data_IF_018046802634
#
_entry.id   IF_018046802634
#
_cell.length_a   1.000
_cell.length_b   1.000
_cell.length_c   1.000
_cell.angle_alpha   90.00
_cell.angle_beta   90.00
_cell.angle_gamma   90.00
#
_symmetry.space_group_name_H-M   'P 1'
#
loop_
_entity.id
_entity.type
_entity.pdbx_description
1 polymer ?
#
# COMPACT_ATOMS: atom_id res chain seq x y z
N UNK A 1 14.75 58.61 20.10
CA UNK A 1 14.38 60.03 19.52
C UNK A 1 12.73 59.32 19.48
N UNK A 2 11.94 60.12 20.84
CA UNK A 2 10.64 60.68 20.50
C UNK A 2 9.56 59.66 20.34
N UNK A 3 8.49 59.06 20.85
CA UNK A 3 7.87 59.52 21.77
C UNK A 3 6.70 60.24 21.04
N UNK A 4 5.44 59.79 20.88
CA UNK A 4 4.25 60.36 21.18
C UNK A 4 3.35 59.68 21.49
N UNK A 5 2.57 59.62 22.53
CA UNK A 5 1.40 59.17 23.36
C UNK A 5 0.19 59.86 22.92
N UNK A 6 -1.22 59.62 23.05
CA UNK A 6 -2.22 60.07 23.66
C UNK A 6 -3.35 59.25 23.80
N UNK A 7 -3.48 59.47 25.09
CA UNK A 7 -4.73 59.07 25.82
C UNK A 7 -5.81 60.24 25.66
N UNK A 8 -7.06 59.84 25.77
CA UNK A 8 -7.98 60.66 27.04
C UNK A 8 -9.38 60.35 26.29
N UNK A 9 -10.49 59.33 27.28
CA UNK A 9 -10.89 59.42 28.94
C UNK A 9 -12.53 60.31 28.88
N UNK A 10 -13.00 59.19 29.04
CA UNK A 10 -14.00 59.83 29.67
C UNK A 10 -15.62 60.27 29.55
N UNK A 11 -16.88 60.12 29.44
CA UNK A 11 -17.64 60.66 30.76
C UNK A 11 -18.91 59.64 30.69
N UNK A 12 -19.39 59.42 31.75
CA UNK A 12 -20.73 58.77 32.52
C UNK A 12 -22.16 59.22 32.48
N UNK A 13 -22.83 58.13 33.16
CA UNK A 13 -24.23 58.01 33.52
C UNK A 13 -25.47 59.27 33.28
N UNK A 14 -26.64 59.37 33.57
CA UNK A 14 -27.94 58.01 33.92
C UNK A 14 -28.91 58.79 33.75
N UNK A 15 -30.04 58.35 33.06
CA UNK A 15 -31.42 58.64 33.95
C UNK A 15 -32.83 57.84 33.65
N UNK A 16 -33.64 57.16 34.92
CA UNK A 16 -34.41 56.20 34.56
C UNK A 16 -35.53 57.26 34.07
N UNK A 17 -36.63 56.36 33.89
CA UNK A 17 -38.18 56.02 33.79
C UNK A 17 -38.73 54.92 33.81
N UNK A 18 -39.71 54.47 34.74
CA UNK A 18 -40.27 53.22 35.09
C UNK A 18 -41.80 53.34 34.13
N UNK A 19 -42.15 52.37 34.38
CA UNK A 19 -43.22 51.48 33.86
C UNK A 19 -44.24 51.36 32.74
N UNK A 20 -44.60 50.42 32.32
CA UNK A 20 -45.95 49.89 32.16
C UNK A 20 -46.06 48.51 31.85
N UNK A 21 -47.28 47.63 32.57
CA UNK A 21 -47.19 45.91 32.35
C UNK A 21 -47.84 46.16 31.38
N UNK A 22 -48.22 44.69 30.54
CA UNK A 22 -48.87 44.16 29.63
C UNK A 22 -48.36 43.07 29.43
N UNK A 23 -49.16 42.13 30.25
CA UNK A 23 -49.21 40.41 29.86
C UNK A 23 -49.45 40.39 28.57
N UNK A 24 -48.56 39.28 27.97
CA UNK A 24 -49.58 38.76 26.81
C UNK A 24 -48.84 37.43 26.76
N UNK A 25 -49.28 36.62 27.13
CA UNK A 25 -49.13 34.90 27.61
C UNK A 25 -48.68 34.51 25.75
N UNK A 26 -47.51 34.70 25.26
CA UNK A 26 -47.55 33.70 24.12
C UNK A 26 -46.66 32.37 24.05
N UNK A 27 -47.04 31.77 24.15
CA UNK A 27 -47.03 30.25 23.85
C UNK A 27 -45.83 29.98 22.59
N UNK A 28 -44.60 29.76 23.30
CA UNK A 28 -43.55 29.77 22.66
C UNK A 28 -43.33 27.99 22.34
N UNK A 29 -43.74 27.63 21.04
CA UNK A 29 -43.39 26.36 20.28
C UNK A 29 -42.10 26.25 20.20
N UNK A 30 -41.36 25.53 21.45
CA UNK A 30 -40.07 24.70 21.33
C UNK A 30 -40.09 24.01 20.46
N UNK A 31 -39.81 24.56 18.96
CA UNK A 31 -39.03 23.37 17.90
C UNK A 31 -37.87 23.09 18.22
N UNK A 32 -37.87 21.51 19.43
CA UNK A 32 -36.82 21.32 18.95
C UNK A 32 -35.84 20.41 17.79
N UNK A 33 -35.40 21.40 17.12
CA UNK A 33 -34.58 20.54 15.83
C UNK A 33 -33.97 19.71 16.34
N UNK A 34 -34.29 17.95 16.38
CA UNK A 34 -33.60 16.96 16.36
C UNK A 34 -32.19 17.45 15.52
N UNK A 35 -31.25 17.98 15.99
CA UNK A 35 -29.74 17.77 14.75
C UNK A 35 -29.54 16.42 15.20
N UNK A 36 -29.78 15.23 14.19
CA UNK A 36 -29.27 14.05 14.15
C UNK A 36 -27.76 14.11 14.17
N UNK A 37 -27.35 13.63 15.64
CA UNK A 37 -26.04 13.56 15.57
C UNK A 37 -25.65 12.40 14.44
N UNK A 38 -24.56 12.41 13.73
CA UNK A 38 -24.44 11.38 12.55
C UNK A 38 -24.43 10.39 13.53
N UNK A 39 -25.49 8.78 13.34
CA UNK A 39 -24.91 8.03 14.33
C UNK A 39 -23.93 6.71 13.65
N UNK A 40 -23.38 6.86 14.67
CA UNK A 40 -21.81 6.00 14.73
C UNK A 40 -21.39 4.43 14.00
N UNK A 41 -22.91 4.24 13.15
CA UNK A 41 -23.18 2.87 13.12
C UNK A 41 -22.63 2.56 11.83
N UNK A 42 -21.78 3.00 11.12
CA UNK A 42 -21.49 3.11 9.80
C UNK A 42 -19.61 2.92 9.78
N UNK A 43 -18.94 2.60 10.59
CA UNK A 43 -17.41 2.49 10.62
C UNK A 43 -17.21 1.13 10.26
N UNK A 44 -15.98 1.11 9.96
CA UNK A 44 -15.73 -0.64 9.51
C UNK A 44 -15.15 -1.02 10.56
N UNK A 45 -14.89 -2.17 10.56
CA UNK A 45 -14.05 -3.09 11.95
C UNK A 45 -12.48 -2.43 12.15
N UNK A 46 -12.21 -1.88 11.22
CA UNK A 46 -10.99 -0.76 11.84
C UNK A 46 -11.04 0.33 12.21
N UNK A 47 -12.21 0.79 12.21
CA UNK A 47 -12.80 2.53 13.12
C UNK A 47 -12.33 3.20 11.58
N UNK A 48 -12.31 2.78 10.23
CA UNK A 48 -12.05 3.37 9.32
C UNK A 48 -14.20 4.09 8.92
N UNK A 49 -13.81 5.42 8.64
CA UNK A 49 -15.07 6.15 8.22
C UNK A 49 -15.25 6.39 6.52
N UNK A 50 -16.24 5.30 5.71
CA UNK A 50 -16.13 5.26 4.67
C UNK A 50 -16.31 6.53 3.40
N UNK A 51 -16.82 7.47 4.40
CA UNK A 51 -17.48 8.84 3.21
C UNK A 51 -16.07 9.51 3.72
N UNK A 52 -14.75 9.14 4.51
CA UNK A 52 -13.75 9.82 4.04
C UNK A 52 -12.76 9.55 2.90
N UNK A 53 -13.63 8.90 1.93
CA UNK A 53 -12.59 8.08 1.34
C UNK A 53 -13.37 8.43 0.20
N UNK A 54 -14.87 8.95 0.21
CA UNK A 54 -15.52 9.68 -1.25
C UNK A 54 -14.81 10.83 -1.48
N UNK A 55 -14.43 11.08 -2.62
CA UNK A 55 -13.91 12.08 -3.55
C UNK A 55 -14.00 12.64 -5.09
N UNK A 56 -14.56 13.41 -5.28
CA UNK A 56 -14.46 13.21 -7.26
C UNK A 56 -13.51 14.26 -7.40
N UNK A 57 -12.39 13.97 -8.21
CA UNK A 57 -11.37 14.24 -8.69
C UNK A 57 -11.33 15.11 -10.17
N UNK A 58 -10.29 16.04 -10.26
CA UNK A 58 -10.77 16.83 -11.32
C UNK A 58 -10.79 16.53 -12.83
N UNK A 59 -10.76 15.21 -12.70
CA UNK A 59 -10.87 14.14 -13.65
C UNK A 59 -12.52 13.19 -14.08
N UNK A 60 -13.13 13.99 -13.21
CA UNK A 60 -14.42 13.23 -12.94
C UNK A 60 -14.69 11.85 -12.35
N UNK A 61 -13.65 11.14 -11.94
CA UNK A 61 -13.72 9.75 -11.32
C UNK A 61 -13.84 10.16 -9.86
N UNK A 62 -14.44 9.04 -9.27
CA UNK A 62 -14.85 8.88 -8.09
C UNK A 62 -13.74 7.82 -7.49
N UNK A 63 -13.28 8.43 -5.76
CA UNK A 63 -12.62 7.77 -5.24
C UNK A 63 -14.04 7.13 -3.96
N UNK A 64 -13.80 5.60 -3.18
CA UNK A 64 -14.74 4.87 -2.49
C UNK A 64 -13.92 3.81 -1.79
N UNK A 65 -14.58 3.48 -0.58
CA UNK A 65 -13.58 2.46 0.42
C UNK A 65 -14.85 1.35 0.33
N UNK A 66 -14.24 0.10 -0.03
CA UNK A 66 -15.02 -0.96 0.02
C UNK A 66 -14.40 -1.93 1.00
N UNK A 67 -15.59 -2.47 1.10
CA UNK A 67 -15.54 -3.48 2.36
C UNK A 67 -15.56 -5.08 2.04
N UNK A 68 -14.50 -6.02 2.21
CA UNK A 68 -14.44 -7.58 2.52
C UNK A 68 -15.38 -8.07 3.43
N UNK A 69 -15.51 -9.00 3.94
CA UNK A 69 -16.01 -9.82 4.82
C UNK A 69 -16.29 -10.95 4.58
N UNK A 70 -15.68 -12.13 5.22
CA UNK A 70 -15.85 -13.59 5.38
C UNK A 70 -16.22 -13.95 6.67
N UNK A 71 -17.09 -14.96 6.68
CA UNK A 71 -18.02 -15.52 7.90
C UNK A 71 -17.25 -15.95 9.39
N UNK A 72 -15.90 -16.15 9.17
CA UNK A 72 -14.79 -15.77 10.34
C UNK A 72 -14.34 -14.89 10.96
N UNK A 73 -15.16 -13.49 10.46
CA UNK A 73 -14.76 -12.29 11.38
C UNK A 73 -13.42 -11.84 10.05
N UNK A 74 -12.82 -12.03 9.53
CA UNK A 74 -12.07 -11.17 8.85
C UNK A 74 -12.77 -10.06 7.45
N UNK A 75 -12.16 -8.92 8.22
CA UNK A 75 -12.75 -8.06 7.06
C UNK A 75 -11.18 -7.24 6.25
N UNK A 76 -11.60 -6.95 4.94
CA UNK A 76 -10.54 -6.06 4.16
C UNK A 76 -11.17 -5.21 3.82
N UNK A 77 -10.62 -3.68 3.92
CA UNK A 77 -10.81 -2.48 3.19
C UNK A 77 -10.16 -2.28 2.40
N UNK A 78 -10.64 -1.77 0.94
CA UNK A 78 -9.79 -1.14 -0.35
C UNK A 78 -10.23 -0.02 -0.54
N UNK A 79 -9.66 1.07 -1.19
CA UNK A 79 -9.90 1.79 -1.93
C UNK A 79 -9.85 1.58 -3.68
N UNK A 80 -10.46 2.09 -4.01
CA UNK A 80 -10.19 2.51 -5.72
C UNK A 80 -8.85 3.16 -6.39
N UNK A 81 -8.67 4.19 -5.28
CA UNK A 81 -7.42 5.19 -5.56
C UNK A 81 -6.20 3.82 -5.58
N UNK A 82 -5.53 3.77 -6.69
CA UNK A 82 -4.46 2.98 -6.41
C UNK A 82 -4.54 1.36 -6.37
N UNK A 83 -6.50 0.90 -6.32
CA UNK A 83 -6.48 -0.10 -5.79
C UNK A 83 -5.64 -0.72 -4.81
N UNK A 84 -6.00 0.34 -3.75
CA UNK A 84 -5.21 0.36 -2.33
C UNK A 84 -5.93 -0.87 -1.26
N UNK A 85 -5.37 -1.67 -0.47
CA UNK A 85 -5.80 -2.20 0.43
C UNK A 85 -4.81 -1.51 1.34
N UNK A 86 -6.41 -1.11 2.30
CA UNK A 86 -6.58 0.14 3.48
C UNK A 86 -6.16 -0.37 5.09
N UNK A 87 -6.77 -1.62 5.49
CA UNK A 87 -7.08 -2.06 6.53
C UNK A 87 -7.10 -3.82 6.08
N UNK A 88 -6.74 -4.72 6.74
CA UNK A 88 -6.84 -5.76 6.99
C UNK A 88 -6.98 -6.54 9.21
N UNK A 89 -8.04 -6.50 9.08
CA UNK A 89 -8.43 -7.16 10.25
C UNK A 89 -8.64 -8.44 10.50
N UNK A 90 -7.72 -9.02 11.05
CA UNK A 90 -7.40 -10.36 11.59
C UNK A 90 -7.58 -10.78 13.03
N UNK A 91 -7.64 -11.98 13.59
CA UNK A 91 -7.52 -12.40 14.98
C UNK A 91 -6.17 -12.83 15.36
N UNK A 92 -5.89 -12.30 16.52
CA UNK A 92 -4.76 -12.43 16.80
C UNK A 92 -5.02 -13.61 17.91
N UNK A 93 -3.65 -14.34 19.02
CA UNK A 93 -4.00 -15.71 19.15
C UNK A 93 -4.36 -15.79 20.46
N UNK A 94 -5.32 -14.43 21.22
CA UNK A 94 -6.08 -14.37 21.73
C UNK A 94 -7.81 -14.10 21.05
N UNK A 95 -7.83 -14.15 19.93
CA UNK A 95 -9.14 -13.76 19.58
C UNK A 95 -9.39 -12.36 19.19
N UNK A 96 -8.34 -11.13 19.54
CA UNK A 96 -8.82 -10.20 19.23
C UNK A 96 -8.51 -9.40 18.02
N UNK A 97 -9.16 -8.54 17.30
CA UNK A 97 -9.33 -7.97 16.11
C UNK A 97 -8.45 -7.47 15.92
N UNK A 98 -6.99 -7.35 15.20
CA UNK A 98 -5.86 -6.41 14.69
C UNK A 98 -6.02 -5.81 13.58
N UNK A 99 -5.46 -4.72 13.10
CA UNK A 99 -5.07 -4.07 11.79
C UNK A 99 -3.19 -4.44 11.78
N UNK A 100 -3.38 -5.30 10.76
CA UNK A 100 -1.97 -5.30 10.16
C UNK A 100 -1.30 -5.16 8.78
N UNK A 101 -1.64 -4.00 8.52
CA UNK A 101 -1.19 -3.00 7.44
C UNK A 101 -1.31 -1.69 8.11
N UNK A 102 -0.45 -0.50 7.48
CA UNK A 102 -0.05 0.67 7.43
C UNK A 102 -0.96 0.92 6.59
N UNK A 103 -1.42 2.58 6.69
CA UNK A 103 -1.82 3.25 5.57
C UNK A 103 -2.77 4.44 5.85
N UNK A 104 -3.56 5.16 5.76
CA UNK A 104 -4.05 6.48 6.20
C UNK A 104 -5.71 6.12 6.75
N UNK A 105 -6.49 7.15 7.18
CA UNK A 105 -7.96 7.36 7.60
C UNK A 105 -8.63 7.66 6.51
N UNK A 106 -8.30 8.49 5.23
CA UNK A 106 -9.19 9.43 4.50
C UNK A 106 -8.28 9.06 2.80
N UNK A 107 -9.07 9.46 1.74
CA UNK A 107 -8.34 9.72 0.73
C UNK A 107 -7.40 10.45 0.73
N UNK A 108 -7.64 11.86 1.44
CA UNK A 108 -7.03 13.07 1.32
C UNK A 108 -5.28 12.94 1.52
N UNK A 109 -5.17 12.15 2.49
CA UNK A 109 -3.85 11.70 2.65
C UNK A 109 -3.47 10.58 2.08
N UNK A 110 -3.65 9.70 1.46
CA UNK A 110 -3.37 8.66 0.26
C UNK A 110 -2.75 9.71 -1.02
N UNK A 111 -3.81 11.39 -1.51
CA UNK A 111 -3.56 11.71 -2.86
C UNK A 111 -2.08 12.42 -2.51
N UNK A 112 -2.29 13.70 -1.02
CA UNK A 112 -1.46 14.73 -1.03
C UNK A 112 -0.42 13.95 -0.66
N UNK A 113 0.07 12.75 0.26
CA UNK A 113 1.55 12.16 0.79
C UNK A 113 1.84 11.22 -0.02
N UNK A 114 2.73 11.30 -0.67
CA UNK A 114 3.18 10.07 -1.79
C UNK A 114 4.19 9.24 -0.79
N UNK A 115 2.95 7.98 -1.18
CA UNK A 115 3.22 6.50 -0.63
C UNK A 115 2.51 5.43 -1.41
N UNK A 116 3.39 4.08 -1.32
CA UNK A 116 2.68 3.22 -1.79
C UNK A 116 1.86 2.27 -0.87
N UNK A 117 1.55 2.91 0.27
CA UNK A 117 0.94 1.62 1.34
C UNK A 117 -0.47 1.07 0.66
N UNK A 118 -0.38 -0.02 0.57
CA UNK A 118 -1.01 -0.46 -0.01
C UNK A 118 -1.56 -1.31 -1.18
N UNK A 119 -0.72 -0.35 -2.16
CA UNK A 119 -1.09 0.12 -3.70
C UNK A 119 -1.03 -1.22 -4.44
N UNK A 120 -1.74 -1.64 -5.34
CA UNK A 120 -1.53 -1.89 -6.58
C UNK A 120 -0.49 -1.07 -7.76
N UNK A 121 0.89 -1.84 -7.92
CA UNK A 121 1.60 -1.17 -8.60
C UNK A 121 1.64 -1.91 -10.27
N UNK A 122 1.79 -0.80 -10.86
CA UNK A 122 1.85 -0.92 -12.36
C UNK A 122 1.71 0.30 -13.23
N UNK A 123 2.53 0.13 -14.28
CA UNK A 123 2.42 -0.62 -15.48
C UNK A 123 3.44 -1.79 -15.17
N UNK A 124 4.76 -1.12 -14.39
CA UNK A 124 5.59 -2.33 -14.03
C UNK A 124 6.13 -1.50 -12.41
N UNK A 125 5.87 -3.20 -11.88
CA UNK A 125 6.32 -2.88 -10.39
C UNK A 125 8.15 -2.67 -10.11
N UNK A 126 8.47 -2.01 -9.44
CA UNK A 126 10.00 -1.77 -8.92
C UNK A 126 10.96 -1.26 -10.08
N UNK A 127 12.43 -1.34 -10.74
CA UNK A 127 12.75 -0.28 -11.19
C UNK A 127 13.21 -1.08 -12.58
N UNK A 128 12.87 0.01 -13.75
CA UNK A 128 13.96 0.15 -15.06
C UNK A 128 15.02 0.77 -14.82
N UNK A 129 16.14 0.09 -14.84
CA UNK A 129 17.36 1.17 -15.35
C UNK A 129 17.28 2.21 -16.22
N UNK A 130 17.73 3.28 -15.75
CA UNK A 130 17.79 3.91 -16.58
C UNK A 130 16.62 4.72 -17.14
N UNK A 131 15.50 4.17 -16.62
CA UNK A 131 14.05 4.35 -17.26
C UNK A 131 14.32 3.80 -18.90
N UNK A 132 14.89 2.62 -19.40
CA UNK A 132 15.10 2.58 -21.12
C UNK A 132 14.41 1.14 -20.78
N UNK A 133 13.60 0.75 -21.92
CA UNK A 133 13.60 -0.36 -22.35
C UNK A 133 13.32 -0.58 -23.91
N UNK A 134 13.94 -1.70 -24.29
CA UNK A 134 13.70 -1.69 -25.82
C UNK A 134 12.62 -3.37 -25.71
N UNK A 135 11.99 -2.44 -27.84
CA UNK A 135 10.79 -2.96 -27.53
C UNK A 135 11.13 -3.22 -29.39
N UNK A 136 11.01 -4.33 -29.87
CA UNK A 136 11.44 -4.32 -31.70
C UNK A 136 12.29 -3.65 -32.21
N UNK A 137 13.56 -3.47 -31.03
CA UNK A 137 14.89 -3.31 -31.36
C UNK A 137 14.74 -1.28 -31.35
N UNK A 138 13.61 -1.09 -30.88
CA UNK A 138 13.39 0.71 -30.71
C UNK A 138 13.83 1.26 -29.00
N UNK A 139 14.30 1.85 -28.32
CA UNK A 139 14.57 2.21 -27.51
C UNK A 139 13.53 3.01 -26.93
N UNK A 140 13.06 3.16 -26.14
CA UNK A 140 11.89 3.98 -25.24
C UNK A 140 12.25 4.36 -23.86
N UNK A 141 12.40 5.57 -23.46
CA UNK A 141 12.72 6.14 -22.55
C UNK A 141 11.76 6.38 -21.54
N UNK A 142 11.66 6.35 -21.08
CA UNK A 142 10.47 6.23 -19.68
C UNK A 142 10.99 7.41 -18.51
N UNK A 143 10.05 7.66 -18.01
CA UNK A 143 10.38 8.95 -16.95
C UNK A 143 11.35 8.41 -15.71
N UNK A 144 12.21 9.48 -15.41
CA UNK A 144 13.28 8.85 -14.23
C UNK A 144 12.88 9.76 -12.98
N UNK A 145 12.20 8.57 -12.44
CA UNK A 145 11.58 9.46 -10.83
C UNK A 145 11.98 8.60 -9.90
N UNK A 146 13.16 8.12 -9.77
CA UNK A 146 13.85 7.60 -8.77
C UNK A 146 15.14 7.36 -9.02
N UNK A 147 16.07 7.64 -8.58
CA UNK A 147 17.92 7.55 -8.81
C UNK A 147 18.16 7.32 -9.99
N UNK A 148 17.47 7.93 -10.81
CA UNK A 148 18.30 8.08 -12.41
C UNK A 148 16.86 6.88 -13.24
N UNK A 149 16.34 6.15 -12.70
CA UNK A 149 15.33 5.07 -13.01
C UNK A 149 13.81 5.51 -13.10
N UNK A 150 13.09 4.59 -13.78
CA UNK A 150 12.09 4.39 -13.53
C UNK A 150 11.46 3.49 -12.87
N UNK A 151 10.52 3.51 -11.15
CA UNK A 151 10.49 3.03 -10.38
C UNK A 151 8.93 3.27 -10.53
N UNK A 152 8.30 1.62 -10.38
CA UNK A 152 6.88 2.23 -9.65
C UNK A 152 5.56 2.40 -10.80
N UNK A 153 6.49 2.31 -12.38
CA UNK A 153 5.27 2.71 -12.95
C UNK A 153 5.44 4.08 -13.85
N UNK A 154 6.49 4.76 -13.34
CA UNK A 154 6.95 6.44 -13.12
C UNK A 154 5.49 6.93 -12.22
N UNK A 155 5.74 8.45 -12.51
CA UNK A 155 5.35 9.67 -11.38
C UNK A 155 3.85 9.49 -11.48
N UNK A 156 3.31 9.10 -12.26
CA UNK A 156 1.91 8.80 -12.46
C UNK A 156 1.07 7.86 -12.84
N UNK A 157 2.40 6.18 -11.88
CA UNK A 157 2.04 4.51 -12.30
C UNK A 157 0.42 5.25 -11.50
N UNK A 158 0.47 3.21 -11.26
CA UNK A 158 -1.24 2.74 -10.99
C UNK A 158 -1.96 3.29 -9.47
N UNK A 159 -0.54 3.51 -8.78
CA UNK A 159 -1.02 3.67 -7.51
C UNK A 159 -1.70 5.22 -7.35
N UNK A 160 -1.30 6.14 -8.32
CA UNK A 160 -1.74 7.47 -8.11
C UNK A 160 -2.94 7.93 -8.74
N UNK A 161 -3.61 6.77 -9.47
CA UNK A 161 -4.68 6.40 -10.23
C UNK A 161 -6.02 5.89 -9.86
N UNK A 162 -7.04 6.42 -10.06
CA UNK A 162 -8.66 5.80 -9.91
C UNK A 162 -9.16 4.74 -10.74
N UNK A 163 -9.19 3.29 -10.58
CA UNK A 163 -9.77 2.20 -11.11
C UNK A 163 -11.25 2.44 -11.21
N UNK A 164 -12.01 1.88 -11.53
CA UNK A 164 -13.01 1.46 -11.76
C UNK A 164 -13.52 0.43 -11.06
N UNK A 165 -14.23 -0.13 -10.19
CA UNK A 165 -14.49 -0.50 -8.99
C UNK A 165 -15.76 -1.25 -9.33
N UNK A 166 -15.83 -2.39 -9.32
CA UNK A 166 -17.02 -3.27 -9.18
C UNK A 166 -16.65 -4.46 -8.04
N UNK A 167 -17.63 -4.06 -7.16
CA UNK A 167 -18.16 -5.24 -5.91
C UNK A 167 -18.64 -6.51 -6.58
N UNK A 168 -18.58 -7.50 -6.54
CA UNK A 168 -19.34 -8.28 -7.03
C UNK A 168 -20.18 -8.91 -6.20
N UNK A 169 -19.68 -9.21 -4.64
CA UNK A 169 -20.87 -9.79 -3.32
C UNK A 169 -19.67 -9.11 -2.26
N UNK A 170 -20.39 -9.67 -0.92
CA UNK A 170 -19.23 -9.21 0.25
C UNK A 170 -17.98 -9.85 0.40
N UNK A 171 -17.11 -10.32 -0.62
CA UNK A 171 -16.08 -11.15 -0.48
C UNK A 171 -14.96 -10.49 -1.53
N UNK A 172 -15.63 -10.06 -2.80
CA UNK A 172 -15.21 -9.80 -4.03
C UNK A 172 -15.40 -9.11 -4.65
N UNK A 173 -13.98 -7.98 -4.54
CA UNK A 173 -14.20 -6.93 -5.62
C UNK A 173 -13.12 -6.64 -7.20
N UNK A 174 -13.52 -6.45 -8.34
CA UNK A 174 -12.90 -6.03 -9.12
C UNK A 174 -12.64 -4.86 -9.52
N UNK A 175 -11.21 -4.50 -9.54
CA UNK A 175 -10.51 -3.19 -10.03
C UNK A 175 -9.88 -2.79 -11.62
N UNK A 176 -10.53 -1.99 -12.28
CA UNK A 176 -9.98 -2.09 -13.51
C UNK A 176 -9.81 -0.71 -14.25
N UNK A 177 -8.37 -1.00 -14.50
CA UNK A 177 -7.53 0.34 -15.13
C UNK A 177 -7.29 0.39 -16.41
N UNK A 178 -7.35 1.33 -17.43
CA UNK A 178 -6.69 1.65 -18.64
C UNK A 178 -6.11 2.78 -18.81
N UNK A 179 -4.93 1.97 -19.01
CA UNK A 179 -3.58 2.85 -19.18
C UNK A 179 -3.60 3.54 -20.64
N UNK A 180 -3.54 4.45 -21.19
CA UNK A 180 -3.48 4.85 -22.83
C UNK A 180 -2.19 3.92 -23.03
N UNK A 181 -1.87 4.28 -24.66
CA UNK A 181 -0.56 4.48 -25.10
C UNK A 181 0.07 5.60 -24.78
N UNK A 182 1.23 5.36 -24.43
CA UNK A 182 2.22 6.48 -23.62
C UNK A 182 1.87 7.07 -22.55
N UNK A 183 1.23 6.45 -21.35
CA UNK A 183 0.95 6.69 -20.34
C UNK A 183 2.54 6.84 -19.54
N UNK A 184 3.11 7.43 -19.27
CA UNK A 184 4.53 7.41 -18.50
C UNK A 184 5.34 6.81 -19.34
N UNK A 185 5.00 6.94 -20.97
CA UNK A 185 5.86 6.87 -22.42
C UNK A 185 5.67 5.13 -22.46
N UNK A 186 5.36 4.34 -21.70
CA UNK A 186 4.88 2.76 -21.90
C UNK A 186 4.28 3.00 -23.34
N UNK A 187 4.42 1.98 -24.52
CA UNK A 187 3.63 2.04 -25.24
C UNK A 187 2.53 1.12 -24.82
N UNK A 188 1.31 0.78 -26.03
CA UNK A 188 0.24 0.15 -26.36
C UNK A 188 -1.06 0.61 -25.28
N UNK A 189 -1.85 0.79 -25.51
CA UNK A 189 -3.13 0.94 -24.68
C UNK A 189 -3.30 -0.59 -23.70
N UNK A 190 -3.47 -0.55 -22.24
CA UNK A 190 -3.49 -1.61 -21.77
C UNK A 190 -4.92 -1.47 -20.71
N UNK A 191 -5.51 -2.19 -20.70
CA UNK A 191 -6.42 -2.60 -19.92
C UNK A 191 -6.31 -3.94 -18.64
N UNK A 192 -6.09 -3.39 -17.79
CA UNK A 192 -5.63 -4.10 -16.61
C UNK A 192 -6.33 -4.49 -15.30
N UNK A 193 -7.03 -5.49 -14.62
CA UNK A 193 -7.85 -5.70 -14.02
C UNK A 193 -6.96 -6.50 -12.90
N UNK A 194 -7.37 -5.97 -11.21
CA UNK A 194 -7.38 -6.88 -9.98
C UNK A 194 -8.08 -6.94 -9.35
N UNK A 195 -8.57 -8.69 -9.49
CA UNK A 195 -9.58 -9.10 -8.59
C UNK A 195 -8.74 -9.25 -7.27
N UNK A 196 -9.84 -8.31 -6.05
CA UNK A 196 -9.45 -9.22 -4.57
C UNK A 196 -10.54 -10.10 -4.41
N UNK A 197 -10.35 -11.56 -3.44
CA UNK A 197 -11.44 -12.49 -3.04
C UNK A 197 -10.78 -12.43 -1.53
N UNK A 198 -11.45 -12.24 -0.83
CA UNK A 198 -11.20 -12.69 0.75
C UNK A 198 -11.78 -14.10 1.04
N UNK A 199 -10.92 -15.06 1.17
CA UNK A 199 -11.70 -16.14 1.19
C UNK A 199 -12.34 -16.86 2.75
N UNK A 200 -12.67 -17.80 3.06
CA UNK A 200 -13.46 -18.71 4.40
C UNK A 200 -12.85 -18.78 4.61
N UNK A 201 -11.11 -19.24 4.75
CA UNK A 201 -9.81 -19.58 5.27
C UNK A 201 -9.01 -18.45 5.37
N UNK A 202 -9.41 -17.63 5.45
CA UNK A 202 -8.80 -16.35 5.48
C UNK A 202 -7.67 -15.88 4.81
N UNK A 203 -7.73 -16.34 3.87
CA UNK A 203 -6.97 -15.37 2.68
C UNK A 203 -7.41 -14.64 1.59
N UNK A 204 -6.14 -13.28 1.67
CA UNK A 204 -7.38 -12.65 0.40
C UNK A 204 -6.07 -13.30 -0.85
N UNK A 205 -6.77 -13.78 -1.81
CA UNK A 205 -6.42 -14.11 -3.17
C UNK A 205 -6.39 -12.67 -4.00
N UNK A 206 -5.55 -12.87 -4.55
CA UNK A 206 -5.13 -11.54 -5.52
C UNK A 206 -5.06 -12.12 -6.89
N UNK A 207 -5.72 -12.06 -8.24
CA UNK A 207 -5.55 -12.05 -9.06
C UNK A 207 -4.83 -10.71 -10.04
N UNK A 208 -4.23 -11.06 -10.83
CA UNK A 208 -3.93 -9.99 -11.93
C UNK A 208 -4.04 -10.26 -13.60
N UNK A 209 -4.66 -9.44 -14.19
CA UNK A 209 -5.04 -9.76 -15.59
C UNK A 209 -5.16 -8.45 -16.61
N UNK A 210 -4.09 -8.92 -17.56
CA UNK A 210 -4.31 -7.19 -18.48
C UNK A 210 -4.09 -7.80 -20.00
N UNK A 211 -4.61 -7.19 -20.82
CA UNK A 211 -4.44 -7.27 -22.62
C UNK A 211 -3.73 -5.92 -22.71
N UNK A 212 -3.18 -5.58 -24.46
CA UNK A 212 -2.75 -4.58 -25.02
C UNK A 212 -3.21 -4.69 -26.21
N UNK A 213 -3.01 -3.45 -27.19
CA UNK A 213 -3.39 -3.75 -28.82
C UNK A 213 -1.75 -3.19 -28.80
N UNK A 214 -0.50 -3.01 -28.37
CA UNK A 214 0.53 -2.98 -28.90
C UNK A 214 1.51 -3.93 -27.91
N UNK A 215 2.74 -4.33 -28.80
CA UNK A 215 3.76 -4.83 -27.75
C UNK A 215 4.30 -3.83 -26.57
N UNK A 216 4.17 -4.21 -25.07
CA UNK A 216 4.52 -3.52 -24.00
C UNK A 216 5.47 -4.49 -23.08
N UNK A 217 5.60 -4.01 -21.89
CA UNK A 217 6.35 -4.41 -20.54
C UNK A 217 4.97 -4.14 -19.48
N UNK A 218 5.29 -5.42 -18.86
CA UNK A 218 4.34 -5.45 -17.55
C UNK A 218 4.42 -6.11 -16.50
N UNK A 219 4.55 -5.31 -15.03
CA UNK A 219 4.76 -6.15 -13.81
C UNK A 219 3.70 -5.78 -13.03
N UNK A 220 2.89 -6.56 -12.26
CA UNK A 220 2.08 -5.62 -11.19
C UNK A 220 2.49 -6.43 -10.07
N UNK A 221 2.27 -5.56 -8.76
CA UNK A 221 2.30 -6.11 -7.66
C UNK A 221 1.22 -5.48 -6.71
N UNK A 222 1.18 -5.86 -5.29
CA UNK A 222 0.63 -5.51 -3.92
C UNK A 222 1.58 -4.58 -3.15
N UNK A 223 1.69 -3.68 -3.09
CA UNK A 223 2.63 -3.00 -1.78
C UNK A 223 1.98 -2.91 -0.48
N UNK A 224 1.59 -4.20 0.10
CA UNK A 224 1.25 -3.68 1.15
C UNK A 224 2.34 -3.75 2.17
N UNK A 225 2.15 -2.78 3.43
CA UNK A 225 3.04 -2.27 4.77
C UNK A 225 2.61 -3.26 5.47
N UNK A 226 2.98 -4.51 5.86
CA UNK A 226 2.21 -5.31 6.87
C UNK A 226 3.32 -5.05 8.04
N UNK A 227 2.24 -5.15 9.14
CA UNK A 227 2.89 -4.85 10.75
C UNK A 227 2.46 -5.84 11.47
N UNK A 228 2.26 -7.60 11.72
CA UNK A 228 1.83 -8.42 12.30
C UNK A 228 1.64 -8.39 13.95
N UNK A 229 2.63 -7.32 14.48
CA UNK A 229 2.51 -6.78 15.87
C UNK A 229 1.13 -5.80 16.19
N UNK A 230 0.16 -5.47 15.25
CA UNK A 230 -0.33 -4.64 15.58
C UNK A 230 -0.20 -2.62 15.99
N UNK A 231 1.05 -3.01 16.12
CA UNK A 231 1.06 -1.66 17.12
C UNK A 231 2.03 -1.03 16.18
N UNK A 232 2.37 -0.05 15.09
CA UNK A 232 2.45 0.96 13.77
C UNK A 232 3.60 1.39 14.56
N UNK A 233 3.67 2.27 15.45
CA UNK A 233 4.06 2.61 16.25
C UNK A 233 5.51 2.66 16.84
N UNK A 234 5.97 1.44 16.90
CA UNK A 234 7.36 0.75 17.05
C UNK A 234 7.71 0.05 15.66
N UNK A 235 8.75 0.19 15.84
CA UNK A 235 9.71 -0.84 14.99
C UNK A 235 8.80 -2.58 15.10
N UNK A 236 8.80 -3.18 13.62
CA UNK A 236 8.21 -4.56 13.80
C UNK A 236 9.39 -5.72 13.01
N UNK A 237 10.61 -5.33 13.39
CA UNK A 237 11.55 -6.13 12.90
C UNK A 237 12.22 -7.10 13.54
N UNK A 238 11.39 -7.27 15.17
CA UNK A 238 11.49 -8.74 15.53
C UNK A 238 10.49 -9.51 15.23
N UNK A 239 9.81 -9.35 13.56
CA UNK A 239 8.45 -10.24 13.17
C UNK A 239 10.05 -11.77 12.90
N UNK A 240 9.32 -12.86 12.40
CA UNK A 240 10.27 -13.68 11.85
C UNK A 240 9.85 -14.12 10.76
N UNK A 241 10.81 -13.81 9.91
CA UNK A 241 10.59 -13.92 8.41
C UNK A 241 11.49 -15.36 8.00
N UNK A 242 10.30 -16.25 7.35
CA UNK A 242 11.02 -17.55 6.04
C UNK A 242 11.16 -16.52 4.78
N UNK A 243 12.09 -17.31 4.15
CA UNK A 243 11.38 -17.26 2.59
C UNK A 243 11.89 -18.05 1.89
N UNK A 244 11.57 -18.86 0.85
CA UNK A 244 12.09 -19.80 0.01
C UNK A 244 12.81 -19.50 -1.02
N UNK A 245 13.77 -19.01 -0.50
CA UNK A 245 14.51 -18.47 -1.95
C UNK A 245 16.36 -19.10 -1.88
N UNK A 246 16.69 -19.03 -2.88
CA UNK A 246 18.13 -19.60 -3.02
C UNK A 246 19.22 -18.39 -2.86
N UNK A 247 18.94 -17.15 -3.99
CA UNK A 247 19.80 -15.95 -4.01
C UNK A 247 18.66 -14.87 -4.43
N UNK A 248 19.23 -13.79 -3.92
CA UNK A 248 18.92 -12.75 -4.63
C UNK A 248 19.23 -11.91 -5.65
N UNK A 249 18.72 -10.73 -6.30
CA UNK A 249 19.31 -9.67 -6.86
C UNK A 249 19.76 -8.38 -6.52
N UNK A 250 21.27 -8.71 -6.63
CA UNK A 250 22.15 -7.83 -5.57
C UNK A 250 21.44 -6.19 -6.78
N UNK A 251 21.68 -5.52 -5.78
CA UNK A 251 21.75 -3.87 -6.35
C UNK A 251 22.83 -3.03 -5.72
N UNK A 252 23.01 -2.21 -6.56
CA UNK A 252 23.95 -1.15 -6.39
C UNK A 252 23.41 -0.03 -5.49
N UNK A 253 24.31 1.31 -4.99
CA UNK A 253 23.82 2.12 -4.28
C UNK A 253 22.52 3.16 -4.70
N UNK A 254 22.18 2.70 -6.05
CA UNK A 254 20.94 3.53 -6.28
C UNK A 254 19.77 2.52 -6.53
N UNK A 255 19.99 1.36 -6.08
CA UNK A 255 19.05 0.26 -5.89
C UNK A 255 18.65 -0.86 -7.46
N UNK A 256 19.58 -0.35 -8.27
CA UNK A 256 19.66 -1.08 -9.41
C UNK A 256 20.25 -2.32 -9.47
N UNK A 257 19.81 -3.42 -9.85
CA UNK A 257 20.98 -4.72 -10.02
C UNK A 257 21.59 -4.73 -11.12
N UNK A 258 22.65 -5.51 -11.51
CA UNK A 258 23.40 -5.76 -12.31
C UNK A 258 22.82 -6.87 -13.18
N UNK A 259 21.59 -7.53 -13.06
CA UNK A 259 21.52 -8.90 -13.54
C UNK A 259 22.06 -9.95 -12.84
N UNK A 260 22.81 -10.19 -12.12
CA UNK A 260 23.39 -11.35 -11.77
C UNK A 260 22.56 -11.80 -10.44
N UNK A 261 23.16 -12.76 -10.15
CA UNK A 261 22.13 -13.69 -8.78
C UNK A 261 23.22 -14.31 -7.73
N UNK A 262 22.89 -13.63 -6.63
CA UNK A 262 23.90 -13.99 -5.36
C UNK A 262 23.42 -14.91 -4.69
N UNK A 263 23.90 -16.15 -4.11
CA UNK A 263 23.48 -17.02 -3.53
C UNK A 263 23.02 -16.13 -1.59
N UNK A 264 22.17 -16.65 -1.36
CA UNK A 264 22.37 -16.41 -0.01
C UNK A 264 22.37 -16.96 1.35
N UNK A 265 23.02 -18.16 1.05
CA UNK A 265 23.47 -18.84 2.36
C UNK A 265 25.33 -18.47 2.90
N UNK A 266 24.64 -18.61 4.05
CA UNK A 266 25.91 -18.22 5.13
C UNK A 266 26.22 -16.09 4.75
N UNK A 267 25.01 -15.66 4.20
CA UNK A 267 25.40 -14.05 4.82
C UNK A 267 23.45 -13.67 5.36
N UNK A 268 23.28 -12.53 5.39
CA UNK A 268 22.30 -12.07 6.06
C UNK A 268 20.95 -12.05 5.41
N UNK A 269 20.99 -12.49 3.88
CA UNK A 269 19.76 -12.64 3.36
C UNK A 269 19.12 -14.43 3.71
N UNK A 270 20.16 -15.36 4.07
CA UNK A 270 19.49 -16.43 4.36
C UNK A 270 18.42 -16.21 5.16
N UNK A 271 17.05 -16.59 4.76
CA UNK A 271 15.78 -16.88 5.53
C UNK A 271 15.49 -18.35 5.15
N UNK A 272 16.53 -18.63 4.85
CA UNK A 272 15.58 -20.28 4.29
C UNK A 272 15.39 -21.04 5.71
N UNK A 273 15.81 -20.88 6.85
CA UNK A 273 15.47 -20.80 8.60
C UNK A 273 15.16 -19.78 8.91
N UNK A 274 13.61 -19.67 9.52
CA UNK A 274 13.29 -18.67 10.04
C UNK A 274 13.90 -17.70 10.91
N UNK A 275 13.73 -16.64 11.16
CA UNK A 275 14.75 -15.82 12.07
C UNK A 275 13.95 -14.37 11.91
N UNK A 276 14.54 -13.87 12.84
CA UNK A 276 13.78 -12.04 13.47
C UNK A 276 14.60 -11.33 12.39
N UNK A 277 14.21 -10.93 11.62
CA UNK A 277 14.40 -9.57 11.10
C UNK A 277 15.20 -8.49 11.30
N UNK A 278 15.10 -8.61 12.76
CA UNK A 278 16.18 -7.42 13.11
C UNK A 278 17.68 -8.31 13.50
N UNK A 279 17.93 -9.49 13.37
CA UNK A 279 19.12 -9.88 13.56
C UNK A 279 20.21 -9.58 12.41
N UNK A 280 19.54 -8.84 11.10
CA UNK A 280 20.60 -8.71 10.04
C UNK A 280 20.40 -7.10 9.40
N UNK A 281 19.01 -6.34 9.80
CA UNK A 281 18.50 -5.92 8.88
C UNK A 281 19.44 -4.18 9.18
N UNK A 282 20.17 -4.47 10.08
CA UNK A 282 21.04 -2.95 10.42
C UNK A 282 22.44 -3.59 10.46
N UNK A 283 23.29 -4.93 9.81
CA UNK A 283 24.09 -5.23 9.71
C UNK A 283 25.18 -4.43 8.54
N UNK A 284 25.10 -3.03 8.52
CA UNK A 284 25.63 -2.37 7.80
C UNK A 284 26.87 -2.30 7.01
N UNK A 285 27.96 -3.82 7.78
CA UNK A 285 29.33 -4.08 7.17
C UNK A 285 28.82 -4.88 6.22
N UNK A 286 28.02 -5.47 5.47
CA UNK A 286 27.13 -6.05 4.11
C UNK A 286 26.90 -5.05 3.65
N UNK A 287 27.55 -4.97 2.85
CA UNK A 287 27.65 -3.69 1.58
C UNK A 287 26.14 -3.96 0.59
N UNK A 288 25.23 -5.38 0.27
CA UNK A 288 24.33 -4.96 0.12
C UNK A 288 23.40 -4.64 1.18
N UNK A 289 23.29 -4.54 2.36
CA UNK A 289 22.81 -4.26 3.57
C UNK A 289 22.80 -2.73 3.54
N UNK A 290 23.66 -2.31 2.93
CA UNK A 290 24.49 -0.78 3.19
C UNK A 290 23.77 -0.08 1.90
N UNK A 291 23.69 -0.75 0.65
CA UNK A 291 23.13 -0.11 -0.45
C UNK A 291 21.57 -0.50 -0.58
N UNK A 292 20.64 -1.31 0.09
CA UNK A 292 19.44 -1.55 0.17
C UNK A 292 19.02 -0.82 1.93
N UNK A 293 20.02 0.05 2.59
CA UNK A 293 19.35 0.80 3.87
C UNK A 293 18.99 -0.14 5.21
N UNK A 294 18.85 -1.36 5.04
CA UNK A 294 18.57 -2.54 5.12
C UNK A 294 18.03 -3.80 3.93
N UNK A 295 16.73 -4.52 4.23
CA UNK A 295 16.37 -4.95 3.03
C UNK A 295 15.65 -4.21 2.11
N UNK A 296 15.90 -4.15 0.90
CA UNK A 296 15.20 -3.41 0.08
C UNK A 296 16.14 -4.45 -1.45
N UNK A 297 14.97 -5.57 -1.45
CA UNK A 297 15.93 -6.75 -2.62
C UNK A 297 14.75 -7.75 -2.92
N UNK A 298 15.18 -7.88 -4.46
CA UNK A 298 14.53 -9.23 -4.83
C UNK A 298 14.80 -10.49 -4.21
N UNK A 299 14.35 -11.35 -3.53
CA UNK A 299 14.90 -13.20 -3.56
C UNK A 299 14.13 -13.84 -4.71
N UNK A 300 14.81 -14.52 -4.90
CA UNK A 300 14.57 -15.49 -6.04
C UNK A 300 13.73 -16.30 -5.56
N UNK A 301 12.76 -17.13 -5.76
CA UNK A 301 11.83 -17.95 -5.22
C UNK A 301 12.05 -19.14 -5.76
N UNK A 302 12.28 -20.53 -5.04
CA UNK A 302 12.52 -21.66 -5.21
C UNK A 302 11.19 -22.33 -5.68
N UNK A 303 10.00 -21.98 -5.10
CA UNK A 303 9.03 -22.55 -6.05
C UNK A 303 8.73 -21.98 -6.98
N UNK A 304 9.20 -21.85 -7.83
CA UNK A 304 8.91 -21.73 -9.39
C UNK A 304 7.51 -21.37 -9.77
N UNK A 305 7.36 -20.61 -9.46
CA UNK A 305 5.80 -20.50 -9.75
C UNK A 305 4.59 -21.09 -9.52
N UNK A 306 4.78 -21.97 -8.19
CA UNK A 306 4.05 -23.05 -7.83
C UNK A 306 2.87 -22.40 -6.59
N UNK A 307 2.06 -22.21 -6.91
CA UNK A 307 1.38 -21.40 -5.90
C UNK A 307 0.71 -21.95 -5.32
N UNK A 308 0.84 -23.43 -4.73
CA UNK A 308 0.85 -24.72 -3.67
C UNK A 308 1.63 -24.43 -3.07
N UNK A 309 2.57 -23.66 -3.24
CA UNK A 309 4.00 -23.59 -2.31
C UNK A 309 4.44 -22.30 -1.29
N UNK A 310 4.45 -22.56 0.04
CA UNK A 310 4.66 -21.17 0.96
C UNK A 310 5.82 -20.57 0.15
N UNK A 311 6.07 -19.51 -0.27
CA UNK A 311 7.38 -18.66 -1.07
C UNK A 311 7.67 -17.54 0.27
N UNK A 312 6.64 -17.18 1.07
CA UNK A 312 7.39 -16.57 2.37
C UNK A 312 6.09 -16.73 3.53
N UNK A 313 6.60 -16.85 4.70
CA UNK A 313 6.13 -16.77 5.79
C UNK A 313 6.26 -15.25 7.07
N UNK A 314 5.60 -14.46 7.37
CA UNK A 314 6.11 -13.95 8.29
C UNK A 314 4.95 -14.13 9.88
N UNK A 315 5.64 -13.90 10.42
CA UNK A 315 5.22 -14.49 11.95
C UNK A 315 5.68 -13.44 13.29
N UNK A 316 4.38 -13.04 13.64
CA UNK A 316 4.51 -12.10 14.98
C UNK A 316 4.96 -12.89 16.34
N UNK A 317 5.92 -12.96 17.28
CA UNK A 317 6.08 -12.69 18.50
C UNK A 317 5.09 -12.47 19.21
N UNK A 318 4.59 -11.36 18.93
CA UNK A 318 4.01 -10.65 20.14
C UNK A 318 2.21 -10.90 20.19
N UNK A 319 2.07 -10.78 18.81
CA UNK A 319 0.31 -11.27 18.55
C UNK A 319 0.69 -12.65 18.23
N UNK A 320 1.05 -13.90 17.43
CA UNK A 320 0.72 -14.91 17.48
C UNK A 320 0.35 -15.06 15.77
N UNK A 321 -0.02 -13.62 15.25
CA UNK A 321 -0.13 -13.51 13.68
C UNK A 321 0.60 -14.18 12.79
N UNK A 322 0.35 -14.63 12.03
CA UNK A 322 1.28 -15.51 10.79
C UNK A 322 0.60 -14.64 9.38
N UNK A 323 1.43 -14.64 8.42
CA UNK A 323 1.26 -14.39 6.71
C UNK A 323 2.04 -15.28 5.95
N UNK A 324 1.13 -16.39 5.34
CA UNK A 324 1.94 -16.70 4.51
C UNK A 324 1.35 -16.22 2.98
N UNK A 325 2.38 -15.94 2.36
CA UNK A 325 2.90 -16.15 1.08
C UNK A 325 2.72 -16.78 0.20
N UNK A 326 1.48 -16.68 -0.79
CA UNK A 326 1.78 -18.00 -1.79
C UNK A 326 2.19 -17.20 -3.70
N UNK A 327 2.52 -17.67 -4.53
CA UNK A 327 2.66 -16.69 -5.61
C UNK A 327 3.13 -17.67 -6.97
N UNK A 328 2.58 -17.22 -7.77
CA UNK A 328 2.90 -18.15 -9.41
C UNK A 328 4.44 -17.06 -9.87
N UNK A 329 4.20 -15.84 -9.05
CA UNK A 329 5.41 -14.86 -9.23
C UNK A 329 7.04 -15.93 -9.65
N UNK A 330 8.24 -15.50 -10.04
CA UNK A 330 9.25 -15.80 -9.76
C UNK A 330 10.60 -15.50 -9.00
N UNK A 331 9.87 -14.28 -8.33
CA UNK A 331 10.54 -13.45 -7.34
C UNK A 331 9.68 -12.77 -5.92
N UNK A 332 10.43 -12.02 -4.99
CA UNK A 332 9.68 -11.62 -4.02
C UNK A 332 10.43 -10.50 -3.47
N UNK A 333 9.96 -9.11 -3.41
CA UNK A 333 10.95 -7.89 -3.17
C UNK A 333 10.37 -7.78 -1.31
N UNK A 334 11.52 -8.05 -0.72
CA UNK A 334 11.59 -7.57 0.88
C UNK A 334 12.05 -6.44 1.16
N UNK A 335 10.91 -5.52 1.61
CA UNK A 335 11.64 -4.02 1.92
C UNK A 335 11.03 -3.61 3.37
N UNK A 336 12.14 -3.18 4.09
CA UNK A 336 11.80 -3.08 5.81
C UNK A 336 11.70 -1.84 6.21
N UNK A 337 10.68 -0.73 5.74
CA UNK A 337 10.29 0.15 5.79
C UNK A 337 11.38 1.23 5.84
N UNK A 338 12.19 1.11 5.12
CA UNK A 338 13.69 2.13 5.27
C UNK A 338 13.77 3.55 5.11
N UNK A 339 12.78 3.53 4.89
CA UNK A 339 12.62 4.98 4.64
C UNK A 339 11.67 5.54 4.87
N UNK A 340 10.88 5.08 5.88
CA UNK A 340 10.04 5.80 6.95
C UNK A 340 10.63 6.29 8.02
N UNK A 341 10.35 7.53 8.56
CA UNK A 341 11.17 8.81 9.09
C UNK A 341 10.53 9.52 10.37
N UNK A 342 9.51 8.59 10.79
CA UNK A 342 8.80 9.39 11.59
C UNK A 342 7.92 10.75 11.68
N UNK A 343 7.97 11.34 9.97
CA UNK A 343 7.28 12.31 9.68
C UNK A 343 5.47 11.84 8.77
N UNK A 344 5.32 10.73 8.83
CA UNK A 344 4.41 9.89 8.29
C UNK A 344 3.12 9.81 9.32
N UNK A 345 2.37 10.64 9.53
CA UNK A 345 0.67 10.59 10.43
C UNK A 345 0.01 9.46 9.62
N UNK A 346 -0.54 8.30 9.84
CA UNK A 346 -0.90 7.53 9.49
C UNK A 346 -2.61 7.13 10.18
N UNK A 347 -2.86 5.65 10.19
CA UNK A 347 -4.23 5.47 10.42
C UNK A 347 -4.07 5.93 11.89
N UNK A 348 -5.83 6.14 12.61
CA UNK A 348 -5.47 6.71 14.02
C UNK A 348 -4.48 7.79 14.41
N UNK A 349 -4.28 8.30 13.48
CA UNK A 349 -3.17 9.81 13.71
C UNK A 349 -1.80 9.05 14.78
N UNK A 350 -1.62 7.73 14.28
CA UNK A 350 0.37 7.17 14.92
C UNK A 350 0.89 7.76 13.70
N UNK A 351 2.14 7.87 14.37
CA UNK A 351 3.16 8.25 13.27
C UNK A 351 4.18 6.69 13.18
N UNK A 352 4.24 6.40 11.93
CA UNK A 352 5.34 5.58 11.23
C UNK A 352 6.59 5.92 11.46
N UNK A 353 7.74 5.37 12.40
CA UNK A 353 8.47 5.00 12.56
C UNK A 353 9.32 4.31 11.07
N UNK A 354 10.68 5.04 11.27
CA UNK A 354 11.65 3.67 10.39
C UNK A 354 11.39 2.11 10.66
N UNK A 355 11.22 1.30 10.27
CA UNK A 355 11.27 0.01 10.44
C UNK A 355 9.38 -0.76 11.00
N UNK A 356 8.66 0.55 10.67
CA UNK A 356 7.29 -0.09 11.32
C UNK A 356 6.40 -1.21 10.46
N UNK A 357 7.60 -1.63 9.09
CA UNK A 357 6.69 -2.12 8.70
C UNK A 357 7.34 -3.30 7.53
N UNK A 358 6.67 -4.25 7.17
CA UNK A 358 7.60 -5.48 6.20
C UNK A 358 6.83 -5.20 4.91
N UNK A 359 7.29 -5.15 3.86
CA UNK A 359 6.46 -5.21 2.49
C UNK A 359 7.04 -7.03 1.77
N UNK A 360 6.20 -7.47 1.19
CA UNK A 360 6.42 -8.48 0.60
C UNK A 360 5.50 -8.39 -0.63
N UNK A 361 6.26 -8.35 -1.79
CA UNK A 361 5.84 -8.09 -2.92
C UNK A 361 6.15 -9.12 -3.81
N UNK A 362 5.17 -9.79 -4.29
CA UNK A 362 4.97 -11.10 -5.37
C UNK A 362 5.18 -9.93 -6.65
N UNK A 363 6.68 -10.57 -7.76
CA UNK A 363 6.81 -9.54 -9.14
C UNK A 363 7.93 -11.03 -9.56
N UNK A 364 7.96 -10.29 -11.08
CA UNK A 364 9.19 -10.60 -12.04
C UNK A 364 10.02 -9.64 -10.94
N UNK A 365 11.52 -9.78 -11.41
CA UNK A 365 12.60 -9.65 -10.91
C UNK A 365 12.72 -7.73 -11.45
N UNK A 366 13.09 -6.75 -11.05
CA UNK A 366 13.33 -5.60 -11.56
C UNK A 366 14.54 -5.54 -12.58
N UNK A 367 14.30 -4.68 -13.20
CA UNK A 367 14.80 -4.62 -14.55
C UNK A 367 14.74 -5.65 -15.51
N UNK A 368 14.04 -6.77 -15.58
CA UNK A 368 13.77 -7.39 -16.25
C UNK A 368 13.50 -7.45 -17.66
N UNK A 369 13.00 -6.12 -18.23
CA UNK A 369 13.06 -6.14 -19.48
C UNK A 369 14.35 -5.70 -20.08
N UNK A 370 15.60 -5.37 -19.54
CA UNK A 370 16.71 -5.59 -19.98
C UNK A 370 17.53 -6.54 -19.70
N UNK A 371 17.29 -7.35 -19.13
CA UNK A 371 17.96 -8.69 -18.71
C UNK A 371 16.85 -10.24 -19.09
N UNK A 372 17.64 -10.15 -20.86
CA UNK A 372 17.14 -11.11 -21.50
C UNK A 372 17.15 -12.99 -21.09
N UNK A 373 18.26 -12.73 -20.30
CA UNK A 373 18.15 -13.95 -19.09
C UNK A 373 17.18 -14.50 -18.40
N UNK A 374 16.31 -13.47 -17.61
CA UNK A 374 15.49 -13.42 -16.85
C UNK A 374 14.02 -13.99 -17.23
N UNK A 375 12.94 -14.52 -16.54
CA UNK A 375 11.55 -15.23 -17.12
C UNK A 375 11.26 -13.07 -18.13
N UNK A 376 10.41 -13.13 -18.77
CA UNK A 376 10.32 -12.42 -19.86
C UNK A 376 8.91 -11.81 -19.44
N UNK A 377 9.35 -10.02 -19.46
CA UNK A 377 8.02 -8.99 -18.66
C UNK A 377 7.21 -8.67 -20.06
N UNK A 378 7.40 -9.24 -21.59
CA UNK A 378 6.59 -8.72 -22.90
C UNK A 378 5.68 -9.14 -22.77
N UNK A 379 3.99 -8.45 -22.62
CA UNK A 379 3.13 -8.31 -23.10
C UNK A 379 3.11 -8.08 -24.99
N UNK A 380 2.23 -8.83 -25.51
CA UNK A 380 1.69 -9.11 -26.64
C UNK A 380 0.49 -8.89 -27.60
N UNK A 381 0.14 -8.62 -28.00
CA UNK A 381 -1.74 -8.19 -28.79
C UNK A 381 -1.95 -9.52 -28.34
N UNK A 382 -3.10 -9.78 -28.55
CA UNK A 382 -3.62 -10.96 -28.19
C UNK A 382 -3.25 -12.54 -27.33
N UNK A 383 -2.28 -11.82 -26.28
CA UNK A 383 -2.20 -12.37 -25.22
C UNK A 383 -2.66 -11.87 -24.07
N UNK A 384 -2.72 -12.45 -22.71
CA UNK A 384 -2.80 -11.99 -21.57
C UNK A 384 -1.94 -12.15 -20.66
N UNK A 385 -1.36 -11.07 -20.10
CA UNK A 385 -0.86 -11.00 -19.08
C UNK A 385 -1.36 -12.02 -17.64
N UNK A 386 -1.25 -12.49 -16.91
CA UNK A 386 -1.60 -13.12 -15.62
C UNK A 386 -0.42 -13.06 -14.31
N UNK A 387 -1.14 -13.01 -13.07
CA UNK A 387 -0.40 -12.92 -11.90
C UNK A 387 -0.85 -13.40 -10.84
N UNK A 388 -0.79 -14.03 -9.82
CA UNK A 388 -1.59 -14.59 -8.70
C UNK A 388 -0.28 -14.47 -7.88
N UNK A 389 -1.33 -13.67 -6.30
CA UNK A 389 -0.52 -13.89 -5.37
C UNK A 389 -1.69 -14.22 -4.30
N UNK A 390 -1.47 -15.20 -2.99
CA UNK A 390 -2.69 -15.17 -2.29
C UNK A 390 -1.68 -14.87 -0.65
N UNK A 391 -2.40 -14.10 0.12
CA UNK A 391 -1.82 -13.54 1.57
C UNK A 391 -2.66 -14.42 2.26
N UNK A 392 -2.16 -15.30 3.12
CA UNK A 392 -2.99 -15.97 4.00
C UNK A 392 -2.61 -15.99 5.64
N UNK A 393 -3.59 -15.82 6.04
CA UNK A 393 -3.82 -15.12 7.37
C UNK A 393 -4.27 -16.49 8.34
N UNK A 394 -2.87 -17.01 9.58
CA UNK A 394 -3.61 -17.56 11.11
C UNK A 394 -3.09 -17.37 12.10
N UNK A 395 -2.76 -17.71 13.37
CA UNK A 395 -2.12 -17.80 14.09
C UNK A 395 -1.12 -19.20 14.36
N UNK A 396 0.20 -18.56 15.00
CA UNK A 396 0.88 -19.33 15.35
C UNK A 396 0.24 -20.25 16.62
N UNK A 397 0.70 -21.78 16.64
CA UNK A 397 0.36 -22.49 17.78
C UNK A 397 1.62 -22.29 19.02
#
# INVERSE_FOLDING_TARGET
>A
MNEFVHRLSYNTHPLHIMKNFLLISGFALLLIGCTSTPSNNNLTLSGLNPHRFEKVLDNNKSTKLYTLKNSNGMEVCITNFGARIVSIMVPDKNGNMTDVVLGFDNIEDYIQIPTDFGATIGRYANRIGEGKITIDGQEIQLPQNNYGHCLHGGPTGWQNQVFKAIQKDDKTIVLTIESPDGDNNFPGNVIANVTYTLTEDNAIDIKYDATTDKKTVINMTNHSYFNLNGDPSVSSMNQILYLAADSITPVDDTFMTNGEMMAVATTPFDFNTPKAIETDVNNFDNEQIKFGKGFDHNWVLKTQGNINQVAAKLTSPITGITLEVYTDEPGIQLYTGNFLDGTIKGKKGIIYPQRASVCLETQHYPDSPNKKHWPTVILEPGKTYTSHCIFKFGTAK
#
